data_IF_495540537218
#
_entry.id   IF_495540537218
#
_cell.length_a   1.000
_cell.length_b   1.000
_cell.length_c   1.000
_cell.angle_alpha   90.00
_cell.angle_beta   90.00
_cell.angle_gamma   90.00
#
_symmetry.space_group_name_H-M   'P 1'
#
loop_
_entity.id
_entity.type
_entity.pdbx_description
1 polymer ?
#
# COMPACT_ATOMS: atom_id res chain seq x y z
N UNK A 1 27.26 -38.27 1.45
CA UNK A 1 26.15 -38.30 2.35
C UNK A 1 26.19 -40.22 2.00
N UNK A 2 26.09 -40.41 3.14
CA UNK A 2 26.61 -42.12 3.04
C UNK A 2 24.75 -42.53 3.33
N UNK A 3 23.84 -41.89 4.26
CA UNK A 3 22.44 -42.63 3.75
C UNK A 3 21.49 -41.49 4.61
N UNK A 4 20.62 -41.96 4.27
CA UNK A 4 19.15 -41.31 4.99
C UNK A 4 18.44 -41.45 5.64
N UNK A 5 18.14 -41.49 7.03
CA UNK A 5 17.37 -41.73 7.83
C UNK A 5 15.90 -41.59 7.78
N UNK A 6 15.03 -42.44 7.52
CA UNK A 6 13.53 -41.79 7.53
C UNK A 6 12.91 -41.98 9.16
N UNK A 7 12.20 -41.07 9.35
CA UNK A 7 11.55 -41.02 11.00
C UNK A 7 10.49 -41.02 10.62
N UNK A 8 9.58 -41.92 11.71
CA UNK A 8 7.60 -41.51 11.40
C UNK A 8 7.33 -40.87 12.61
N UNK A 9 6.49 -39.63 12.81
CA UNK A 9 6.65 -38.84 13.93
C UNK A 9 4.80 -39.33 14.28
N UNK A 10 4.39 -40.33 15.41
CA UNK A 10 2.68 -40.17 15.76
C UNK A 10 2.62 -39.40 15.73
N UNK A 11 1.31 -38.99 15.22
CA UNK A 11 0.19 -37.74 15.61
C UNK A 11 -0.05 -37.67 17.32
N UNK A 12 0.24 -38.53 18.33
CA UNK A 12 -0.18 -38.65 19.74
C UNK A 12 1.08 -38.31 20.38
N UNK A 13 2.24 -37.51 19.48
CA UNK A 13 3.82 -37.52 20.29
C UNK A 13 3.53 -35.81 20.49
N UNK A 14 4.01 -35.49 21.83
CA UNK A 14 4.04 -34.36 22.51
C UNK A 14 5.69 -33.33 21.65
N UNK A 15 4.93 -32.21 21.75
CA UNK A 15 6.23 -31.21 21.15
C UNK A 15 7.33 -31.56 21.79
N UNK A 16 8.63 -31.48 21.61
CA UNK A 16 9.76 -30.93 22.79
C UNK A 16 11.01 -31.75 21.60
N UNK A 17 12.38 -31.70 22.14
CA UNK A 17 13.24 -31.87 21.71
C UNK A 17 13.87 -33.66 21.78
N UNK A 18 13.70 -34.69 20.95
CA UNK A 18 14.12 -36.01 20.42
C UNK A 18 15.42 -35.87 20.86
N UNK A 19 16.75 -36.20 21.02
CA UNK A 19 17.78 -36.62 21.09
C UNK A 19 18.21 -37.80 20.68
N UNK A 20 18.91 -37.53 18.84
CA UNK A 20 18.98 -38.68 18.06
C UNK A 20 20.86 -38.92 18.94
N UNK A 21 21.33 -40.33 19.13
CA UNK A 21 22.36 -41.13 19.43
C UNK A 21 22.66 -42.49 18.55
N UNK A 22 23.68 -41.94 17.53
CA UNK A 22 24.37 -42.90 17.06
C UNK A 22 25.24 -43.94 18.22
N UNK A 23 24.84 -44.96 18.83
CA UNK A 23 25.30 -45.80 19.81
C UNK A 23 26.43 -46.33 19.26
N UNK A 24 26.60 -46.71 17.81
CA UNK A 24 28.06 -47.16 17.32
C UNK A 24 27.83 -47.24 16.07
N UNK A 25 28.98 -46.78 14.80
CA UNK A 25 29.13 -46.85 13.14
C UNK A 25 30.32 -47.07 13.52
N UNK A 26 30.67 -47.97 12.49
CA UNK A 26 31.53 -48.76 11.75
C UNK A 26 31.95 -48.62 10.30
N UNK A 27 32.94 -48.46 10.01
CA UNK A 27 33.52 -47.91 8.52
C UNK A 27 33.85 -48.99 7.74
N UNK A 28 34.34 -50.22 8.55
CA UNK A 28 35.10 -51.30 7.70
C UNK A 28 34.99 -52.55 8.96
N UNK A 29 35.28 -53.92 8.80
CA UNK A 29 35.40 -54.71 9.95
C UNK A 29 36.37 -54.71 10.54
N UNK A 30 37.58 -53.62 9.72
CA UNK A 30 38.82 -53.30 10.76
C UNK A 30 38.12 -52.30 11.52
N UNK A 31 38.31 -52.46 13.02
CA UNK A 31 38.23 -51.41 13.75
C UNK A 31 39.20 -50.85 14.45
N UNK A 32 39.94 -49.95 13.54
CA UNK A 32 40.73 -49.05 13.64
C UNK A 32 41.05 -48.03 13.43
N UNK A 33 39.66 -47.55 12.64
CA UNK A 33 39.61 -46.16 12.11
C UNK A 33 39.41 -44.95 13.46
N UNK A 34 39.45 -44.14 14.09
CA UNK A 34 38.94 -43.26 14.85
C UNK A 34 37.30 -43.19 14.37
N UNK A 35 36.16 -43.35 14.60
CA UNK A 35 35.04 -42.85 14.37
C UNK A 35 33.97 -41.24 15.14
N UNK A 36 34.23 -40.36 14.56
CA UNK A 36 33.99 -39.29 15.11
C UNK A 36 32.40 -39.20 15.22
N UNK A 37 31.27 -40.07 16.51
CA UNK A 37 30.14 -39.70 16.44
C UNK A 37 29.67 -39.03 16.63
N UNK A 38 28.72 -37.81 16.02
CA UNK A 38 27.78 -36.98 16.61
C UNK A 38 26.29 -36.91 16.71
N UNK A 39 26.16 -36.47 17.92
CA UNK A 39 24.73 -36.65 18.09
C UNK A 39 24.08 -35.98 17.71
N UNK A 40 22.92 -36.02 16.77
CA UNK A 40 22.24 -35.29 16.80
C UNK A 40 20.48 -34.98 17.20
N UNK A 41 19.80 -34.45 16.83
CA UNK A 41 18.37 -33.90 17.63
C UNK A 41 17.34 -33.37 16.53
N UNK A 42 15.97 -34.25 17.10
CA UNK A 42 14.37 -34.00 16.00
C UNK A 42 14.00 -33.23 17.09
N UNK A 43 13.78 -32.05 16.64
CA UNK A 43 12.12 -31.15 17.26
C UNK A 43 11.02 -31.84 16.94
N UNK A 44 10.45 -31.98 17.80
CA UNK A 44 8.70 -31.89 17.79
C UNK A 44 8.18 -30.63 18.06
N UNK A 45 7.43 -30.59 16.93
CA UNK A 45 6.17 -29.08 17.08
C UNK A 45 4.72 -29.61 17.11
N UNK A 46 3.73 -29.15 17.77
CA UNK A 46 3.16 -29.06 17.83
C UNK A 46 2.58 -27.60 16.90
N UNK A 47 1.61 -27.86 16.27
CA UNK A 47 1.55 -26.94 14.46
C UNK A 47 0.08 -26.07 15.13
N UNK A 48 -0.29 -24.86 15.86
CA UNK A 48 -1.34 -23.91 15.87
C UNK A 48 -1.51 -23.36 15.41
N UNK A 49 -2.15 -23.87 13.86
CA UNK A 49 -2.02 -22.93 12.57
C UNK A 49 -3.26 -21.76 13.06
N UNK A 50 -2.39 -20.75 12.83
CA UNK A 50 -3.15 -19.04 13.01
C UNK A 50 -3.05 -18.63 14.35
N UNK A 51 -2.49 -19.20 15.04
CA UNK A 51 -1.83 -18.57 16.63
C UNK A 51 -0.06 -18.67 16.47
N UNK A 52 -0.43 -17.55 15.58
CA UNK A 52 1.76 -16.92 15.64
C UNK A 52 2.34 -16.44 16.86
N UNK A 53 1.16 -15.89 17.52
CA UNK A 53 1.81 -15.47 18.97
C UNK A 53 2.06 -16.11 20.22
N UNK A 54 1.56 -17.65 19.91
CA UNK A 54 1.32 -18.65 20.76
C UNK A 54 0.80 -18.34 22.24
N UNK A 55 -0.48 -17.61 22.20
CA UNK A 55 -1.19 -16.99 22.72
C UNK A 55 -2.31 -18.40 23.53
N UNK A 56 -2.69 -18.87 22.72
CA UNK A 56 -3.76 -19.81 22.70
C UNK A 56 -5.43 -19.73 21.69
N UNK A 57 -5.08 -17.80 21.46
CA UNK A 57 -6.34 -17.21 20.56
C UNK A 57 -5.39 -16.76 18.74
N UNK A 58 -6.56 -17.19 18.29
CA UNK A 58 -6.27 -16.42 16.79
C UNK A 58 -6.86 -15.47 16.85
N UNK A 59 -6.18 -14.02 15.93
CA UNK A 59 -6.79 -12.82 16.41
C UNK A 59 -5.95 -11.95 15.61
N UNK A 60 -6.20 -10.13 15.18
CA UNK A 60 -5.69 -9.59 14.24
C UNK A 60 -4.16 -9.12 15.02
N UNK A 61 -3.70 -9.69 15.70
CA UNK A 61 -2.45 -9.20 16.71
C UNK A 61 -1.61 -10.96 15.78
N UNK A 62 -1.97 -11.77 15.76
CA UNK A 62 -1.59 -12.48 14.89
C UNK A 62 -1.12 -12.54 13.25
N UNK A 63 -1.76 -11.74 12.77
CA UNK A 63 -1.62 -11.23 11.39
C UNK A 63 -0.99 -10.20 11.25
N UNK A 64 -0.82 -9.29 12.67
CA UNK A 64 0.37 -8.41 12.57
C UNK A 64 1.81 -8.82 12.01
N UNK A 65 2.27 -10.01 13.32
CA UNK A 65 3.54 -10.64 13.44
C UNK A 65 4.12 -10.84 12.41
N UNK A 66 2.90 -11.52 11.34
CA UNK A 66 3.49 -11.58 10.25
C UNK A 66 4.04 -10.61 8.97
N UNK A 67 3.07 -9.56 9.33
CA UNK A 67 3.14 -8.37 8.40
C UNK A 67 4.64 -7.72 8.62
N UNK A 68 4.70 -7.86 10.06
CA UNK A 68 6.00 -7.24 10.65
C UNK A 68 7.16 -8.22 10.22
N UNK A 69 7.19 -9.38 10.24
CA UNK A 69 8.14 -10.51 9.75
C UNK A 69 8.45 -9.94 8.13
N UNK A 70 7.20 -10.01 7.23
CA UNK A 70 7.53 -9.39 6.12
C UNK A 70 8.66 -7.94 6.13
N UNK A 71 8.33 -7.09 6.11
CA UNK A 71 8.63 -6.19 6.72
C UNK A 71 9.84 -6.03 7.31
N UNK A 72 10.54 -6.86 7.97
CA UNK A 72 11.96 -6.90 8.50
C UNK A 72 11.83 -6.03 9.70
N UNK A 73 10.52 -5.52 10.18
CA UNK A 73 10.61 -5.22 11.86
C UNK A 73 10.55 -6.17 12.75
N UNK A 74 10.06 -7.31 12.95
CA UNK A 74 10.38 -8.11 13.67
C UNK A 74 10.69 -9.47 13.24
N UNK A 75 10.92 -10.76 14.14
CA UNK A 75 11.33 -11.85 13.77
C UNK A 75 10.43 -13.28 14.17
N UNK A 76 10.18 -14.18 13.82
CA UNK A 76 9.51 -15.00 14.10
C UNK A 76 10.22 -16.23 14.26
N UNK A 77 9.97 -17.21 15.37
CA UNK A 77 10.89 -18.57 15.96
C UNK A 77 9.90 -19.28 14.85
N UNK A 78 11.24 -20.30 14.82
CA UNK A 78 10.75 -21.71 14.08
C UNK A 78 8.98 -21.94 14.18
N UNK A 79 8.92 -22.28 15.58
CA UNK A 79 7.40 -22.16 15.84
C UNK A 79 6.48 -21.38 15.40
N UNK A 80 6.77 -20.04 15.24
CA UNK A 80 5.58 -19.24 14.66
C UNK A 80 5.95 -19.09 13.37
N UNK A 81 6.74 -19.74 12.75
CA UNK A 81 7.06 -19.44 11.27
C UNK A 81 5.70 -20.89 10.68
N UNK A 82 5.73 -22.02 11.67
CA UNK A 82 5.02 -23.56 11.36
C UNK A 82 3.43 -22.61 11.54
N UNK A 83 2.82 -22.29 12.32
CA UNK A 83 1.80 -21.26 12.65
C UNK A 83 1.42 -20.49 11.75
N UNK A 84 2.41 -19.72 11.52
CA UNK A 84 1.95 -18.53 10.55
C UNK A 84 1.66 -19.09 9.36
N UNK A 85 2.05 -20.13 8.68
CA UNK A 85 1.73 -21.09 7.51
C UNK A 85 0.84 -21.56 7.24
N UNK A 86 -0.92 -20.60 7.13
CA UNK A 86 -1.90 -20.83 7.17
C UNK A 86 -2.36 -21.46 5.70
N UNK A 87 -1.92 -20.94 4.40
CA UNK A 87 -2.15 -21.37 3.17
C UNK A 87 -1.55 -22.87 3.12
N UNK A 88 -0.72 -23.36 3.86
CA UNK A 88 -0.06 -24.65 3.28
C UNK A 88 1.24 -24.83 2.11
N UNK A 89 1.55 -23.73 2.00
CA UNK A 89 2.21 -23.53 0.40
C UNK A 89 3.70 -23.45 1.29
N UNK A 90 4.76 -22.85 1.03
CA UNK A 90 6.46 -23.55 1.08
C UNK A 90 6.12 -22.00 0.99
N UNK A 91 6.16 -20.85 1.57
CA UNK A 91 6.41 -19.72 2.01
C UNK A 91 5.27 -19.24 3.46
N UNK A 92 5.65 -18.16 3.81
CA UNK A 92 5.12 -17.04 4.98
C UNK A 92 4.70 -15.51 4.07
N UNK A 93 3.79 -15.47 3.62
CA UNK A 93 3.52 -13.97 2.95
C UNK A 93 2.17 -13.52 3.23
N UNK A 94 2.05 -12.03 2.84
CA UNK A 94 0.70 -11.54 3.83
C UNK A 94 -0.80 -12.07 3.41
N UNK A 95 -0.63 -13.03 2.42
CA UNK A 95 -1.99 -13.93 2.55
C UNK A 95 -2.31 -14.84 3.33
N UNK A 96 -1.33 -15.37 3.78
CA UNK A 96 -1.45 -16.16 5.37
C UNK A 96 -2.01 -14.45 6.53
N UNK A 97 -1.28 -14.07 6.58
CA UNK A 97 -1.95 -12.90 7.57
C UNK A 97 -3.63 -12.62 6.93
N UNK A 98 -3.75 -12.37 5.65
CA UNK A 98 -5.08 -12.36 5.39
C UNK A 98 -5.93 -13.03 5.80
N UNK A 99 -5.88 -14.67 5.18
CA UNK A 99 -6.60 -15.96 5.87
C UNK A 99 -6.89 -16.12 6.98
N UNK A 100 -5.83 -15.46 8.05
CA UNK A 100 -5.85 -15.32 9.79
C UNK A 100 -6.96 -14.23 10.23
N UNK A 101 -7.19 -13.01 9.11
CA UNK A 101 -7.79 -12.16 9.59
C UNK A 101 -9.77 -12.81 8.84
N UNK A 102 -9.67 -12.91 8.06
CA UNK A 102 -10.71 -13.76 7.04
C UNK A 102 -11.29 -15.02 8.30
N UNK A 103 -10.29 -15.26 8.87
CA UNK A 103 -10.98 -16.22 9.57
C UNK A 103 -11.40 -15.97 11.12
N UNK A 104 -10.56 -14.51 11.53
CA UNK A 104 -11.15 -14.23 12.55
C UNK A 104 -12.38 -13.31 12.87
N UNK A 105 -13.11 -12.84 11.13
CA UNK A 105 -14.28 -12.27 11.17
C UNK A 105 -15.26 -13.21 10.51
N UNK A 106 -14.78 -15.13 10.40
CA UNK A 106 -15.88 -16.19 10.41
C UNK A 106 -16.08 -15.83 8.98
N UNK A 107 -15.43 -15.19 7.78
CA UNK A 107 -15.50 -15.16 6.09
C UNK A 107 -14.94 -16.80 5.62
N UNK A 108 -13.75 -17.33 6.42
CA UNK A 108 -13.41 -18.55 6.53
C UNK A 108 -14.03 -19.66 7.59
N UNK A 109 -14.32 -20.39 7.95
CA UNK A 109 -14.45 -21.83 8.98
C UNK A 109 -13.29 -22.29 9.59
N UNK A 110 -12.20 -22.28 8.61
CA UNK A 110 -10.67 -23.25 9.53
C UNK A 110 -10.02 -22.71 9.06
N UNK A 111 -8.66 -22.99 9.93
CA UNK A 111 -7.14 -23.08 9.35
C UNK A 111 -6.65 -24.39 9.52
N UNK A 112 -5.37 -24.74 9.09
CA UNK A 112 -5.18 -24.39 7.74
C UNK A 112 -5.87 -24.09 6.90
N UNK A 113 -5.72 -23.24 5.55
CA UNK A 113 -6.71 -22.96 4.71
C UNK A 113 -6.21 -23.77 3.46
N UNK A 114 -6.69 -24.87 2.66
CA UNK A 114 -6.73 -25.30 1.48
C UNK A 114 -6.54 -24.68 0.30
N UNK A 115 -5.73 -23.95 -0.08
CA UNK A 115 -5.95 -22.94 -1.45
C UNK A 115 -5.95 -23.68 -2.90
N UNK A 116 -5.89 -24.78 -2.94
CA UNK A 116 -5.68 -26.02 -4.28
C UNK A 116 -7.48 -25.71 -4.24
N UNK A 117 -8.16 -25.50 -3.61
CA UNK A 117 -10.22 -25.50 -3.66
C UNK A 117 -10.47 -24.67 -4.04
N UNK A 118 -9.38 -23.09 -4.31
CA UNK A 118 -9.70 -21.73 -5.29
C UNK A 118 -8.71 -21.20 -5.62
N UNK A 119 -9.37 -20.36 -6.55
CA UNK A 119 -7.71 -19.64 -7.35
C UNK A 119 -7.79 -18.45 -6.64
N UNK A 120 -7.10 -18.22 -5.83
CA UNK A 120 -6.41 -17.02 -4.91
C UNK A 120 -5.80 -16.04 -5.88
N UNK A 121 -5.94 -15.94 -7.58
CA UNK A 121 -5.40 -15.62 -8.23
C UNK A 121 -5.85 -13.93 -8.19
N UNK A 122 -4.78 -13.28 -8.03
CA UNK A 122 -5.08 -11.20 -8.08
C UNK A 122 -4.39 -11.19 -9.52
N UNK A 123 -5.28 -10.38 -9.84
CA UNK A 123 -5.19 -9.50 -11.18
C UNK A 123 -5.07 -7.79 -10.81
N UNK A 124 -4.16 -7.25 -11.34
CA UNK A 124 -3.79 -5.67 -11.38
C UNK A 124 -2.51 -5.33 -11.90
N UNK A 125 -2.56 -4.54 -12.41
CA UNK A 125 -1.49 -3.64 -12.93
C UNK A 125 -1.38 -2.17 -11.53
N UNK A 126 -0.35 -2.18 -12.05
CA UNK A 126 0.47 -1.09 -10.92
C UNK A 126 1.18 -0.44 -11.61
N UNK A 127 1.06 0.66 -11.15
CA UNK A 127 2.37 2.29 -11.68
C UNK A 127 2.32 3.06 -11.14
N UNK A 128 3.83 4.07 -11.39
CA UNK A 128 4.10 5.13 -10.48
C UNK A 128 3.89 6.28 -11.86
N UNK A 129 3.61 7.28 -11.66
CA UNK A 129 3.57 8.93 -12.48
C UNK A 129 5.10 9.31 -11.90
N UNK A 130 5.97 10.16 -13.23
CA UNK A 130 7.01 10.84 -13.28
C UNK A 130 6.57 12.23 -12.40
N UNK A 131 7.05 12.77 -11.55
CA UNK A 131 6.93 13.98 -10.45
C UNK A 131 7.58 15.20 -10.81
N UNK A 132 7.47 16.23 -9.91
CA UNK A 132 8.54 17.52 -10.68
C UNK A 132 8.30 17.74 -9.06
N UNK A 133 9.93 18.30 -8.47
CA UNK A 133 9.85 18.73 -7.45
C UNK A 133 10.51 20.12 -7.80
N UNK A 134 10.19 21.38 -6.66
CA UNK A 134 10.74 22.30 -6.13
C UNK A 134 11.72 22.13 -4.83
N UNK A 135 12.91 22.27 -4.81
CA UNK A 135 13.58 22.47 -3.43
C UNK A 135 12.91 22.79 -1.97
N UNK A 136 12.66 22.11 -1.21
CA UNK A 136 12.22 22.43 -0.14
C UNK A 136 10.95 22.35 0.28
N UNK A 137 10.16 21.73 -1.41
CA UNK A 137 8.59 21.11 -1.02
C UNK A 137 8.47 19.92 -0.82
N UNK A 138 7.22 19.39 -0.40
CA UNK A 138 7.07 17.92 -0.54
C UNK A 138 6.39 17.26 -1.79
N UNK A 139 7.23 16.23 -2.28
CA UNK A 139 7.51 15.53 -3.18
C UNK A 139 6.59 14.70 -3.37
N UNK A 140 5.50 14.10 -4.42
CA UNK A 140 4.44 13.23 -3.82
C UNK A 140 4.92 12.28 -5.17
N UNK A 141 4.58 11.01 -4.75
CA UNK A 141 4.86 10.28 -5.67
C UNK A 141 3.42 8.94 -5.79
N UNK A 142 2.62 9.25 -6.78
CA UNK A 142 1.13 7.88 -5.95
C UNK A 142 1.57 6.60 -7.36
N UNK A 143 1.38 5.71 -6.11
CA UNK A 143 0.98 4.33 -6.70
C UNK A 143 -0.48 4.09 -7.54
N UNK A 144 -0.43 3.74 -9.03
CA UNK A 144 -1.86 3.47 -9.07
C UNK A 144 -2.20 1.93 -9.18
N UNK A 145 -2.76 1.75 -8.74
CA UNK A 145 -3.56 0.14 -8.98
C UNK A 145 -4.70 0.22 -10.38
N UNK A 146 -4.30 -0.41 -11.68
CA UNK A 146 -5.46 -0.75 -12.34
C UNK A 146 -6.11 -1.87 -12.69
N UNK A 147 -7.20 -1.77 -12.87
CA UNK A 147 -8.04 -3.47 -12.78
C UNK A 147 -7.51 -4.43 -12.06
N UNK A 148 -8.05 -3.88 -10.69
CA UNK A 148 -7.38 -4.51 -9.25
C UNK A 148 -8.51 -5.42 -8.80
N UNK A 149 -8.65 -7.05 -8.92
CA UNK A 149 -9.56 -7.83 -8.83
C UNK A 149 -9.11 -8.87 -7.37
N UNK A 150 -10.11 -9.56 -6.98
CA UNK A 150 -9.54 -10.37 -6.34
C UNK A 150 -8.18 -10.25 -5.27
N UNK A 151 -7.75 -8.88 -4.70
CA UNK A 151 -6.40 -8.41 -4.13
C UNK A 151 -7.25 -8.57 -2.84
N UNK A 152 -6.50 -9.81 -1.55
CA UNK A 152 -6.49 -9.63 -0.30
C UNK A 152 -5.18 -9.67 0.35
N UNK A 153 -4.15 -9.62 0.06
CA UNK A 153 -3.09 -8.75 0.11
C UNK A 153 -1.68 -8.17 -0.61
N UNK A 154 -0.60 -7.64 -0.57
CA UNK A 154 0.17 -6.95 -0.95
C UNK A 154 1.71 -7.26 -0.49
N UNK A 155 2.76 -7.19 -0.79
CA UNK A 155 3.98 -7.23 -0.55
C UNK A 155 4.99 -5.97 -1.82
N UNK A 156 5.74 -5.46 -1.25
CA UNK A 156 6.19 -4.44 -2.19
C UNK A 156 7.72 -3.40 -1.20
N UNK A 157 8.41 -3.70 -2.14
CA UNK A 157 9.34 -3.12 -2.21
C UNK A 157 10.12 -1.97 -3.07
N UNK A 158 10.12 -0.76 -2.36
CA UNK A 158 10.52 0.61 -3.89
C UNK A 158 11.29 1.18 -3.21
N UNK A 159 12.87 1.22 -3.91
CA UNK A 159 13.51 1.67 -3.38
C UNK A 159 14.36 2.97 -4.27
N UNK A 160 15.16 3.89 -3.49
CA UNK A 160 15.09 5.58 -3.97
C UNK A 160 16.71 5.61 -3.26
N UNK A 161 17.06 6.90 -3.86
CA UNK A 161 18.75 7.51 -3.41
C UNK A 161 17.80 8.08 -2.19
N UNK A 162 18.64 7.51 -0.88
CA UNK A 162 18.33 7.81 0.15
C UNK A 162 19.45 9.32 0.52
N UNK A 163 20.33 9.56 0.29
CA UNK A 163 21.20 10.46 -0.15
C UNK A 163 20.38 12.04 -0.82
N UNK A 164 19.46 11.50 -1.20
CA UNK A 164 18.92 12.32 -2.64
C UNK A 164 17.27 12.73 -1.92
N UNK A 165 16.70 11.83 -1.49
CA UNK A 165 15.42 11.97 -1.11
C UNK A 165 15.13 11.75 0.74
N UNK A 166 14.21 12.63 1.09
CA UNK A 166 14.07 11.79 2.13
C UNK A 166 12.69 11.22 2.52
N UNK A 167 12.74 10.37 2.54
CA UNK A 167 10.92 10.10 2.75
C UNK A 167 10.20 10.32 4.23
N UNK A 168 9.36 11.29 3.95
CA UNK A 168 8.38 11.62 4.83
C UNK A 168 7.20 10.75 5.45
N UNK A 169 6.87 10.52 4.47
CA UNK A 169 5.12 9.64 4.71
C UNK A 169 4.27 9.51 3.55
N UNK A 170 3.55 8.29 3.87
CA UNK A 170 3.09 7.43 3.10
C UNK A 170 0.98 7.48 3.54
N UNK A 171 0.80 7.74 2.50
CA UNK A 171 -0.93 7.91 2.57
C UNK A 171 -1.62 7.42 1.94
N UNK A 172 -2.09 6.17 2.22
CA UNK A 172 -3.14 5.52 2.06
C UNK A 172 -4.64 5.77 1.76
N UNK A 173 -5.06 5.03 0.20
CA UNK A 173 -6.66 5.23 -0.34
C UNK A 173 -7.38 5.00 0.88
N UNK A 174 -8.31 5.64 0.60
CA UNK A 174 -9.45 5.47 1.77
C UNK A 174 -10.20 4.29 0.94
N UNK A 175 -9.80 3.34 0.14
CA UNK A 175 -10.49 1.86 -0.20
C UNK A 175 -9.34 0.84 -0.08
N UNK A 176 -8.38 1.48 1.25
CA UNK A 176 -7.18 0.31 1.65
C UNK A 176 -7.86 0.55 3.14
N UNK A 177 -9.19 0.72 3.78
CA UNK A 177 -9.18 1.28 5.03
C UNK A 177 -9.40 0.19 6.15
N UNK A 178 -9.56 -0.85 4.94
CA UNK A 178 -10.13 -1.85 5.97
C UNK A 178 -8.22 -3.37 6.06
N UNK A 179 -7.66 -2.74 5.17
CA UNK A 179 -6.34 -3.64 5.44
C UNK A 179 -5.60 -3.25 6.40
N UNK A 180 -5.00 -4.21 7.31
CA UNK A 180 -3.64 -3.86 8.37
C UNK A 180 -2.69 -4.01 7.89
N UNK A 181 -1.75 -3.07 7.26
CA UNK A 181 -0.51 -2.47 6.66
C UNK A 181 0.70 -2.17 7.90
N UNK A 182 1.51 -2.74 7.45
CA UNK A 182 3.01 -2.60 8.22
C UNK A 182 4.59 -2.29 7.09
N UNK A 183 4.72 -1.14 7.72
CA UNK A 183 5.73 -0.97 6.96
C UNK A 183 7.56 -0.44 7.65
N UNK A 184 8.34 -0.49 7.04
CA UNK A 184 9.91 -0.34 7.22
C UNK A 184 10.44 0.23 6.35
N UNK A 185 11.24 1.61 6.53
CA UNK A 185 12.63 1.93 5.79
C UNK A 185 13.37 1.76 6.10
N UNK A 186 14.61 1.05 5.50
CA UNK A 186 16.00 0.69 5.53
C UNK A 186 16.48 1.30 4.57
N UNK A 187 17.68 2.29 4.79
CA UNK A 187 18.79 2.71 3.69
C UNK A 187 18.06 2.72 2.54
N UNK A 188 17.13 3.52 2.26
CA UNK A 188 16.57 4.05 1.00
C UNK A 188 15.50 2.69 0.40
N UNK A 189 15.03 1.68 1.29
CA UNK A 189 14.59 0.68 0.74
C UNK A 189 13.05 0.49 2.03
N UNK A 190 12.06 1.06 1.15
CA UNK A 190 10.75 1.04 2.00
C UNK A 190 10.08 0.03 1.22
N UNK A 191 9.76 -0.90 2.44
CA UNK A 191 9.17 -2.33 2.73
C UNK A 191 7.63 -2.11 3.21
N UNK A 192 6.74 -2.71 2.39
CA UNK A 192 5.12 -3.02 2.72
C UNK A 192 4.25 -3.77 3.00
N UNK A 193 4.01 -4.11 3.62
CA UNK A 193 2.72 -5.75 3.63
C UNK A 193 1.34 -5.38 4.01
N UNK A 194 0.50 -5.39 3.43
CA UNK A 194 -0.68 -5.36 3.64
C UNK A 194 -1.59 -6.81 3.41
N UNK A 195 -2.57 -6.64 4.43
CA UNK A 195 -3.36 -8.33 4.55
C UNK A 195 -5.10 -7.26 4.87
N UNK A 196 -6.03 -7.97 3.93
CA UNK A 196 -7.32 -7.31 4.14
C UNK A 196 -8.04 -7.66 2.84
N UNK A 197 -8.93 -6.81 2.22
CA UNK A 197 -9.68 -7.16 0.75
C UNK A 197 -10.27 -6.28 0.23
N UNK A 198 -9.16 -5.97 -0.84
CA UNK A 198 -9.79 -4.71 -1.94
C UNK A 198 -11.00 -5.28 -2.47
N UNK A 199 -12.05 -3.93 -2.94
CA UNK A 199 -13.59 -4.77 -4.35
C UNK A 199 -12.97 -4.64 -5.58
N UNK A 200 -13.66 -5.52 -6.02
CA UNK A 200 -13.20 -5.65 -7.52
C UNK A 200 -13.60 -4.61 -8.67
N UNK A 201 -12.04 -4.52 -9.69
CA UNK A 201 -12.61 -3.34 -10.41
C UNK A 201 -11.49 -1.92 -9.92
N UNK A 202 -11.21 -2.08 -8.68
CA UNK A 202 -10.01 -0.85 -8.48
C UNK A 202 -9.13 -0.45 -9.53
N UNK A 203 -9.93 1.18 -9.80
CA UNK A 203 -8.68 1.41 -10.54
C UNK A 203 -8.84 3.11 -10.25
N UNK A 204 -7.62 3.08 -8.67
CA UNK A 204 -7.39 3.80 -8.06
C UNK A 204 -6.03 4.41 -7.59
N UNK A 205 -5.46 5.18 -6.96
CA UNK A 205 -4.29 5.16 -6.17
C UNK A 205 -4.54 4.46 -4.95
N UNK A 206 -3.51 3.42 -5.00
CA UNK A 206 -3.71 2.53 -3.89
C UNK A 206 -2.64 3.53 -2.63
N UNK A 207 -1.64 4.20 -3.00
CA UNK A 207 -1.17 5.06 -1.92
C UNK A 207 -0.29 6.19 -2.52
N UNK A 208 0.17 7.00 -1.97
CA UNK A 208 1.09 8.66 -2.02
C UNK A 208 1.81 8.64 -1.10
N UNK A 209 3.60 7.94 -1.88
CA UNK A 209 4.76 8.12 -0.82
C UNK A 209 5.04 9.67 -1.04
N UNK A 210 5.75 10.45 -0.16
CA UNK A 210 5.51 11.65 0.46
C UNK A 210 7.06 11.86 0.67
N UNK A 211 7.67 12.29 -0.11
CA UNK A 211 9.29 12.66 -0.13
C UNK A 211 9.85 14.07 0.32
N UNK A 212 10.83 14.49 1.06
CA UNK A 212 11.67 16.14 0.84
C UNK A 212 13.07 16.06 -0.10
N UNK A 213 13.85 16.65 -0.42
CA UNK A 213 14.82 16.39 -1.34
C UNK A 213 15.51 16.92 0.37
N UNK A 214 16.64 16.31 0.01
CA UNK A 214 18.37 16.56 1.05
C UNK A 214 18.55 17.93 0.29
N UNK A 215 18.70 19.20 1.21
CA UNK A 215 19.59 20.30 1.23
C UNK A 215 20.91 20.32 0.19
N UNK A 216 20.97 19.73 -0.38
CA UNK A 216 22.50 19.44 -0.30
C UNK A 216 22.51 19.01 -1.86
N UNK A 217 21.37 18.78 -2.19
CA UNK A 217 21.26 17.96 -4.00
C UNK A 217 21.47 19.11 -4.61
N UNK A 218 22.02 18.54 -5.66
CA UNK A 218 22.77 19.53 -7.27
C UNK A 218 22.25 18.56 -8.24
N UNK A 219 21.42 17.83 -8.54
CA UNK A 219 21.06 17.31 -9.36
C UNK A 219 19.81 18.05 -10.28
N UNK A 220 19.35 17.64 -10.79
CA UNK A 220 18.20 17.75 -11.78
C UNK A 220 17.05 16.63 -12.15
N UNK A 221 17.66 15.39 -11.44
CA UNK A 221 16.68 14.27 -11.54
C UNK A 221 17.06 13.82 -10.21
N UNK A 222 15.86 12.47 -9.79
CA UNK A 222 16.26 11.33 -9.59
C UNK A 222 14.93 10.49 -9.22
N UNK A 223 15.12 9.10 -9.32
CA UNK A 223 14.17 8.11 -9.46
C UNK A 223 13.53 7.17 -8.03
N UNK A 224 12.38 7.28 -7.89
CA UNK A 224 11.72 6.12 -7.49
C UNK A 224 11.90 4.84 -8.06
N UNK A 225 12.06 3.77 -7.35
CA UNK A 225 11.94 2.30 -8.24
C UNK A 225 10.74 1.57 -7.74
N UNK A 226 10.21 0.81 -7.92
CA UNK A 226 9.36 -0.53 -7.28
C UNK A 226 9.81 -1.29 -7.83
N UNK A 227 10.91 -2.37 -7.27
CA UNK A 227 11.39 -3.31 -7.56
C UNK A 227 11.36 -4.51 -7.54
N UNK A 228 9.65 -4.80 -6.39
CA UNK A 228 8.86 -6.20 -6.38
C UNK A 228 7.65 -5.83 -5.98
N UNK A 229 6.66 -6.49 -6.22
CA UNK A 229 4.87 -6.38 -6.08
C UNK A 229 4.38 -7.83 -6.11
N UNK A 230 4.17 -8.23 -4.98
CA UNK A 230 3.47 -9.50 -5.08
C UNK A 230 1.97 -8.73 -4.53
N UNK A 231 0.63 -9.74 -5.81
CA UNK A 231 -0.55 -9.64 -4.74
C UNK A 231 -1.25 -11.21 -4.66
N UNK A 232 -1.77 -11.69 -3.29
CA UNK A 232 -1.75 -13.03 -2.82
C UNK A 232 -0.74 -13.74 -3.50
N UNK A 233 0.72 -13.86 -3.08
CA UNK A 233 1.09 -14.57 -3.35
C UNK A 233 2.13 -14.63 -4.78
N UNK A 234 0.96 -13.87 -5.96
CA UNK A 234 1.65 -13.97 -7.22
C UNK A 234 2.49 -12.68 -7.11
N UNK A 235 3.45 -13.36 -7.74
CA UNK A 235 4.55 -12.50 -8.11
C UNK A 235 3.83 -11.80 -9.38
N UNK A 236 3.75 -10.28 -9.48
CA UNK A 236 3.69 -9.21 -10.47
C UNK A 236 4.98 -8.90 -11.12
N UNK A 237 5.07 -9.18 -11.95
CA UNK A 237 6.35 -8.74 -12.88
C UNK A 237 6.26 -7.04 -12.89
N UNK A 238 6.46 -6.44 -12.03
CA UNK A 238 6.53 -5.12 -12.46
C UNK A 238 7.53 -4.75 -13.78
N UNK A 239 7.63 -4.57 -14.51
CA UNK A 239 8.11 -4.22 -15.99
C UNK A 239 8.05 -2.93 -15.93
N UNK A 240 8.94 -2.35 -14.65
CA UNK A 240 9.54 -1.03 -15.20
C UNK A 240 9.03 0.04 -14.55
N UNK A 241 7.88 0.37 -13.03
CA UNK A 241 7.43 0.40 -12.61
C UNK A 241 8.36 1.56 -11.54
N UNK A 242 8.68 2.69 -12.21
CA UNK A 242 9.81 3.67 -11.60
C UNK A 242 9.08 5.16 -12.19
N UNK A 243 9.31 5.97 -10.61
CA UNK A 243 8.64 7.64 -11.15
C UNK A 243 9.71 8.45 -11.19
N UNK A 244 10.28 9.06 -12.42
CA UNK A 244 11.27 10.19 -12.38
C UNK A 244 10.89 11.45 -11.94
N UNK A 245 11.57 11.69 -11.34
CA UNK A 245 11.50 12.85 -10.49
C UNK A 245 12.00 14.16 -10.94
N UNK A 246 11.61 15.37 -11.50
CA UNK A 246 12.66 15.85 -12.19
C UNK A 246 12.48 17.40 -11.77
N UNK A 247 13.41 18.25 -11.63
CA UNK A 247 13.78 19.59 -10.67
C UNK A 247 12.81 20.35 -11.88
N UNK A 248 11.94 21.19 -11.33
CA UNK A 248 11.24 22.22 -12.06
C UNK A 248 12.20 23.20 -11.33
N UNK A 249 13.23 23.76 -12.13
CA UNK A 249 14.01 24.99 -12.07
C UNK A 249 13.12 26.37 -12.19
N UNK A 250 12.77 26.47 -10.39
CA UNK A 250 12.35 28.10 -10.74
C UNK A 250 12.99 29.09 -11.54
N UNK A 251 12.54 28.64 -12.64
CA UNK A 251 13.02 30.39 -13.62
C UNK A 251 11.77 31.13 -12.63
N UNK A 252 12.40 32.15 -12.05
CA UNK A 252 11.69 33.67 -12.23
C UNK A 252 10.66 33.98 -12.54
N UNK A 253 10.08 33.28 -13.88
CA UNK A 253 9.12 33.44 -14.49
C UNK A 253 7.94 32.64 -13.54
N UNK A 254 7.68 32.90 -12.97
CA UNK A 254 6.24 32.18 -12.30
C UNK A 254 5.37 32.49 -13.48
N UNK A 255 4.79 31.50 -14.20
CA UNK A 255 4.54 31.89 -15.27
C UNK A 255 2.59 31.84 -14.60
N UNK A 256 2.26 33.63 -14.33
CA UNK A 256 1.24 33.95 -13.94
C UNK A 256 0.38 33.87 -15.25
N UNK A 257 -0.63 33.75 -14.42
CA UNK A 257 -1.86 33.52 -15.88
C UNK A 257 -2.24 34.91 -16.31
N UNK A 258 -2.24 35.58 -17.23
CA UNK A 258 -1.76 36.48 -17.84
C UNK A 258 -3.24 37.46 -17.79
N UNK A 259 -4.41 36.43 -17.28
CA UNK A 259 -5.96 36.99 -17.53
C UNK A 259 -6.31 35.74 -16.22
N UNK A 260 -7.25 36.52 -15.35
CA UNK A 260 -8.38 35.52 -14.63
C UNK A 260 -9.23 34.81 -15.36
N UNK A 261 -9.66 33.68 -15.07
CA UNK A 261 -9.92 32.69 -15.44
C UNK A 261 -11.07 31.39 -14.40
N UNK A 262 -12.36 31.14 -14.72
CA UNK A 262 -12.90 30.27 -14.77
C UNK A 262 -12.83 29.06 -15.67
N UNK A 263 -12.35 27.84 -15.51
CA UNK A 263 -12.42 26.44 -16.30
C UNK A 263 -13.69 25.70 -16.32
N UNK A 264 -13.94 25.04 -17.30
CA UNK A 264 -15.25 24.02 -16.73
C UNK A 264 -14.20 22.78 -16.48
N UNK A 265 -15.55 22.36 -15.19
CA UNK A 265 -14.84 21.30 -14.23
C UNK A 265 -14.81 20.44 -15.19
N UNK A 266 -13.97 18.80 -14.23
CA UNK A 266 -13.63 18.10 -15.14
C UNK A 266 -13.77 17.13 -13.97
N UNK A 267 -14.16 15.92 -14.56
CA UNK A 267 -15.25 15.38 -15.34
C UNK A 267 -16.32 16.55 -15.15
N UNK A 268 -17.06 16.63 -16.68
CA UNK A 268 -18.18 17.07 -16.59
C UNK A 268 -18.75 16.01 -17.77
N UNK A 269 -20.21 15.07 -17.33
CA UNK A 269 -20.75 15.08 -15.88
C UNK A 269 -19.92 14.73 -15.43
N UNK A 270 -20.32 14.39 -14.17
CA UNK A 270 -19.28 13.90 -12.32
C UNK A 270 -20.01 13.56 -11.93
N UNK A 271 -19.34 12.03 -10.73
CA UNK A 271 -19.83 11.31 -10.14
C UNK A 271 -18.81 10.53 -8.98
N UNK A 272 -19.16 11.16 -8.00
CA UNK A 272 -19.47 11.94 -6.75
C UNK A 272 -18.86 13.15 -6.81
N UNK A 273 -17.11 13.00 -8.04
CA UNK A 273 -16.18 14.19 -7.53
C UNK A 273 -15.76 14.79 -8.86
N UNK A 274 -15.46 16.22 -8.34
CA UNK A 274 -15.47 17.07 -10.20
C UNK A 274 -14.09 17.96 -9.35
N UNK A 275 -12.83 18.34 -10.63
CA UNK A 275 -12.26 19.68 -10.29
C UNK A 275 -12.79 20.68 -10.51
N UNK A 276 -12.74 21.95 -9.86
CA UNK A 276 -12.81 23.12 -10.53
C UNK A 276 -11.59 24.20 -10.44
N UNK A 277 -11.24 24.39 -11.99
CA UNK A 277 -10.01 24.98 -12.34
C UNK A 277 -9.63 26.59 -12.46
N UNK A 278 -9.14 27.49 -11.89
CA UNK A 278 -9.23 28.54 -12.43
C UNK A 278 -7.74 29.08 -12.09
N UNK A 279 -7.38 30.66 -12.85
CA UNK A 279 -6.58 31.12 -12.90
C UNK A 279 -5.93 32.53 -11.68
N UNK A 280 -5.42 33.06 -11.75
CA UNK A 280 -5.45 34.28 -10.39
C UNK A 280 -4.01 34.92 -11.35
N UNK A 281 -3.99 36.22 -11.90
CA UNK A 281 -3.22 36.76 -12.52
C UNK A 281 -2.46 37.79 -11.40
N UNK A 282 -3.10 37.75 -10.34
CA UNK A 282 -2.41 38.71 -9.37
C UNK A 282 -3.12 37.91 -7.53
N UNK A 283 -2.35 37.94 -6.79
CA UNK A 283 -3.11 37.95 -5.30
C UNK A 283 -4.21 38.12 -5.70
N UNK A 284 -5.18 37.51 -4.94
CA UNK A 284 -6.80 37.62 -5.02
C UNK A 284 -7.62 37.27 -3.37
N UNK A 285 -8.58 37.93 -2.99
CA UNK A 285 -9.30 37.56 -1.99
C UNK A 285 -10.06 36.53 -3.01
N UNK A 286 -10.15 35.04 -2.93
CA UNK A 286 -10.78 34.26 -3.48
C UNK A 286 -11.87 33.56 -2.89
N UNK A 287 -13.61 33.74 -3.72
CA UNK A 287 -14.40 32.94 -2.89
C UNK A 287 -14.96 32.11 -4.35
N UNK A 288 -15.20 30.58 -3.89
CA UNK A 288 -15.46 29.73 -5.02
C UNK A 288 -16.76 29.57 -4.38
N UNK A 289 -18.11 29.37 -4.80
CA UNK A 289 -19.27 28.70 -4.39
C UNK A 289 -20.08 27.88 -5.74
N UNK A 290 -20.97 26.80 -4.73
CA UNK A 290 -21.65 26.23 -5.55
C UNK A 290 -23.17 26.30 -5.10
N UNK A 291 -24.03 26.49 -6.37
CA UNK A 291 -25.56 27.03 -6.18
C UNK A 291 -26.42 25.58 -7.14
N UNK A 292 -27.57 25.74 -6.41
CA UNK A 292 -28.36 24.81 -6.99
C UNK A 292 -29.04 25.66 -8.40
N UNK A 293 -30.38 25.08 -9.24
CA UNK A 293 -30.97 25.95 -10.17
C UNK A 293 -31.45 27.20 -9.81
N UNK A 294 -32.37 26.77 -7.79
CA UNK A 294 -32.75 28.20 -7.61
C UNK A 294 -32.07 29.49 -6.89
N UNK A 295 -30.45 29.37 -7.36
CA UNK A 295 -29.86 30.17 -6.93
C UNK A 295 -29.56 30.04 -5.32
N UNK A 296 -29.77 28.84 -4.57
CA UNK A 296 -29.50 28.69 -3.41
C UNK A 296 -28.18 28.50 -3.04
N UNK A 297 -27.12 28.94 -1.91
CA UNK A 297 -25.80 28.48 -1.79
C UNK A 297 -26.05 26.81 -1.53
N UNK A 298 -25.19 25.86 -2.02
CA UNK A 298 -25.22 25.01 -1.38
C UNK A 298 -23.79 24.51 -0.67
N UNK A 299 -22.80 24.72 -1.27
CA UNK A 299 -21.15 24.89 -0.67
C UNK A 299 -20.52 25.99 -0.86
N UNK A 300 -19.65 26.19 -0.03
CA UNK A 300 -18.66 27.17 -0.23
C UNK A 300 -17.46 26.26 0.28
N UNK A 301 -16.51 26.30 -1.08
CA UNK A 301 -15.29 25.61 -1.19
C UNK A 301 -13.87 26.50 -1.40
N UNK A 302 -14.04 27.85 -1.39
CA UNK A 302 -12.70 28.30 -1.09
C UNK A 302 -13.40 30.11 -0.65
N UNK A 303 -13.06 30.42 0.13
CA UNK A 303 -13.20 31.64 1.02
C UNK A 303 -11.85 31.98 1.66
N UNK A 304 -10.56 32.37 0.83
CA UNK A 304 -9.58 32.96 1.24
C UNK A 304 -8.89 33.82 0.20
N UNK A 305 -7.82 34.62 0.81
CA UNK A 305 -6.22 34.95 0.18
C UNK A 305 -5.71 34.14 -0.75
N UNK A 306 -5.80 34.58 -1.72
CA UNK A 306 -4.50 33.40 -2.67
C UNK A 306 -3.28 34.31 -3.40
N UNK A 307 -2.83 33.45 -3.57
CA UNK A 307 -1.68 33.98 -4.00
C UNK A 307 -1.98 33.92 -5.83
N UNK A 308 -1.14 34.94 -6.39
CA UNK A 308 -1.07 34.42 -8.18
C UNK A 308 -0.65 33.17 -8.33
N UNK A 309 -1.51 32.65 -10.15
CA UNK A 309 -1.45 31.11 -10.38
C UNK A 309 -2.18 30.55 -11.00
N UNK A 310 -1.67 29.36 -11.42
CA UNK A 310 -3.13 28.17 -11.45
C UNK A 310 -3.51 27.62 -10.35
N UNK A 311 -4.81 27.28 -10.36
CA UNK A 311 -5.37 26.75 -9.09
C UNK A 311 -6.63 25.91 -9.50
N UNK A 312 -6.58 25.07 -8.21
CA UNK A 312 -7.53 24.20 -8.67
C UNK A 312 -8.25 23.51 -6.87
N UNK A 313 -9.84 23.29 -6.70
CA UNK A 313 -10.28 22.78 -5.85
C UNK A 313 -11.16 21.65 -6.31
N UNK A 314 -11.48 20.87 -5.59
CA UNK A 314 -12.38 19.18 -5.64
C UNK A 314 -13.35 19.59 -4.94
N UNK A 315 -14.84 19.52 -5.99
CA UNK A 315 -16.23 19.28 -4.92
C UNK A 315 -16.21 18.04 -5.44
N UNK A 316 -16.87 17.40 -3.92
CA UNK A 316 -16.98 16.05 -3.67
C UNK A 316 -18.77 15.51 -3.29
N UNK A 317 -19.74 16.69 -3.88
CA UNK A 317 -21.27 16.38 -4.21
C UNK A 317 -22.04 16.67 -2.48
N UNK A 318 -21.17 17.38 -1.95
CA UNK A 318 -21.43 17.38 -0.94
C UNK A 318 -22.28 19.11 -0.67
N UNK A 319 -23.03 19.23 0.41
CA UNK A 319 -23.23 20.31 0.68
C UNK A 319 -22.63 20.89 2.22
N UNK A 320 -22.81 22.08 2.82
CA UNK A 320 -21.92 22.91 3.93
C UNK A 320 -22.08 21.87 5.37
N UNK A 321 -22.84 21.11 5.29
CA UNK A 321 -23.08 20.24 6.50
C UNK A 321 -22.48 18.96 6.20
N UNK A 322 -21.79 18.74 4.88
CA UNK A 322 -20.99 17.20 4.54
C UNK A 322 -22.26 16.21 3.91
N UNK A 323 -23.37 16.56 3.64
CA UNK A 323 -24.64 15.87 3.32
C UNK A 323 -24.81 15.79 1.65
N UNK A 324 -24.77 14.38 1.40
CA UNK A 324 -24.68 14.57 -0.18
C UNK A 324 -25.74 15.13 -0.97
N UNK A 325 -25.42 15.97 -2.21
CA UNK A 325 -26.28 16.19 -2.83
C UNK A 325 -27.53 15.53 -3.65
N UNK A 326 -28.33 16.11 -4.31
CA UNK A 326 -29.35 15.12 -5.07
C UNK A 326 -28.43 15.47 -6.84
N UNK A 327 -28.54 14.14 -7.44
CA UNK A 327 -28.03 14.25 -8.94
C UNK A 327 -28.96 15.29 -9.43
N UNK A 328 -28.65 16.11 -10.44
CA UNK A 328 -28.29 17.39 -11.03
C UNK A 328 -27.97 17.95 -11.97
N UNK A 329 -28.11 19.30 -12.23
CA UNK A 329 -27.85 20.36 -12.20
C UNK A 329 -27.11 21.53 -11.60
N UNK A 330 -25.78 22.07 -11.33
CA UNK A 330 -25.25 23.09 -10.23
C UNK A 330 -24.56 23.85 -11.28
N UNK A 331 -24.62 25.18 -10.42
CA UNK A 331 -23.56 26.21 -10.50
C UNK A 331 -22.85 26.71 -10.15
N UNK A 332 -21.64 26.78 -10.24
CA UNK A 332 -20.18 27.06 -9.69
C UNK A 332 -19.90 28.68 -10.07
N UNK A 333 -19.77 29.22 -9.17
CA UNK A 333 -19.08 30.92 -9.47
C UNK A 333 -17.82 31.31 -8.78
N UNK A 334 -17.36 31.82 -9.51
CA UNK A 334 -15.44 32.18 -8.72
C UNK A 334 -16.21 34.20 -8.47
N UNK A 335 -15.57 34.29 -7.31
CA UNK A 335 -15.10 35.87 -7.53
C UNK A 335 -13.87 36.18 -6.87
N UNK A 336 -12.73 36.85 -7.47
CA UNK A 336 -11.50 37.31 -7.38
C UNK A 336 -11.04 38.62 -7.45
N UNK A 337 -10.83 39.45 -6.90
CA UNK A 337 -11.06 41.20 -7.10
C UNK A 337 -12.18 41.21 -8.07
N UNK A 338 -11.87 42.36 -8.66
CA UNK A 338 -12.97 42.67 -9.39
C UNK A 338 -13.82 41.60 -10.45
N UNK A 339 -13.11 40.44 -10.82
CA UNK A 339 -13.11 38.85 -11.41
C UNK A 339 -14.74 38.44 -10.94
N UNK A 340 -15.16 38.15 -12.23
CA UNK A 340 -16.59 37.43 -11.88
C UNK A 340 -16.92 36.75 -12.75
N UNK A 341 -17.17 34.58 -12.38
CA UNK A 341 -17.43 34.39 -13.71
C UNK A 341 -18.60 32.80 -13.22
N UNK A 342 -18.86 32.75 -13.51
CA UNK A 342 -20.13 31.23 -13.60
C UNK A 342 -20.34 30.65 -14.89
N UNK A 343 -20.59 29.00 -14.39
CA UNK A 343 -20.07 28.11 -14.93
C UNK A 343 -21.36 26.78 -14.27
N UNK A 344 -21.87 26.00 -15.64
CA UNK A 344 -22.66 25.06 -14.92
C UNK A 344 -21.67 23.97 -14.89
N UNK A 345 -22.39 23.05 -13.92
CA UNK A 345 -21.62 21.32 -14.40
C UNK A 345 -22.93 20.45 -13.95
N UNK A 346 -23.21 19.21 -14.09
CA UNK A 346 -24.12 18.10 -13.96
C UNK A 346 -23.64 16.76 -13.25
N UNK A 347 -24.02 17.03 -12.13
CA UNK A 347 -23.86 15.65 -11.23
C UNK A 347 -24.85 14.74 -11.64
N UNK A 348 -23.92 13.17 -11.96
CA UNK A 348 -24.55 12.18 -12.29
C UNK A 348 -25.13 10.86 -10.93
N UNK A 349 -25.97 10.19 -10.79
CA UNK A 349 -26.38 9.42 -10.11
C UNK A 349 -25.81 8.43 -9.59
#
# INVERSE_FOLDING_TARGET
VFCYFKFYVPITTSSGIVPLSIVSAYLDEDLNYPTIINSGEISVYEIAYGDVSQNGVISPYDASLILKYLTETDSLSDQQMLNANVSLDESISALDASLILQYGVGIIESLPYDTTMGSLLAVGDIGMEDGAFTMGEIVEVPLYLTNGSNILSFETEISFDADVLIFSDIIWSDGLGEFTIESNLTDGNLLFAGAGSLPDGQNNVLATLQFTLNENFSGTETTVSMNQIRFNENEIIVNGASATLTEVLSVDDIVTPEVFALHQNYPNPFNPTTTLRYDLPEDSQVKIMIYDLMGREVKSLVNIQQNAGYKAVVWDATNNLGQPVSAGMYLYRISAGDFYSVKKMVLLK
#
